data_IF_445334396224
#
_entry.id   IF_445334396224
#
_cell.length_a   1.000
_cell.length_b   1.000
_cell.length_c   1.000
_cell.angle_alpha   90.00
_cell.angle_beta   90.00
_cell.angle_gamma   90.00
#
_symmetry.space_group_name_H-M   'P 1'
#
loop_
_entity.id
_entity.type
_entity.pdbx_description
1 polymer ?
#
# COMPACT_ATOMS: atom_id res chain seq x y z
N UNK A 1 -22.13 -5.37 -6.03
CA UNK A 1 -21.09 -4.68 -6.26
C UNK A 1 -20.77 -4.57 -4.90
N UNK A 2 -19.86 -5.53 -4.23
CA UNK A 2 -19.85 -4.83 -2.72
C UNK A 2 -18.80 -3.32 -2.99
N UNK A 3 -19.46 -2.59 -1.79
CA UNK A 3 -18.60 -1.60 -1.93
C UNK A 3 -17.61 -1.11 -0.94
N UNK A 4 -16.53 -0.98 -1.48
CA UNK A 4 -15.07 -0.34 -1.02
C UNK A 4 -15.35 0.97 -0.19
N UNK A 5 -15.37 0.33 1.35
CA UNK A 5 -15.87 1.38 2.81
C UNK A 5 -14.52 1.91 3.16
N UNK A 6 -14.27 3.56 3.05
CA UNK A 6 -13.35 3.70 4.25
C UNK A 6 -13.57 3.35 5.37
N UNK A 7 -12.77 2.91 6.17
CA UNK A 7 -12.45 2.51 7.57
C UNK A 7 -11.07 2.26 8.06
N UNK A 8 -11.29 2.43 9.40
CA UNK A 8 -9.46 2.36 10.36
C UNK A 8 -9.29 1.15 10.73
N UNK A 9 -7.73 0.89 9.73
CA UNK A 9 -6.61 0.18 10.56
C UNK A 9 -7.60 -1.14 12.12
N UNK A 10 -8.06 -2.40 11.75
CA UNK A 10 -7.74 -2.97 13.42
C UNK A 10 -6.78 -2.58 14.32
N UNK A 11 -7.43 -2.41 15.57
CA UNK A 11 -6.72 -2.29 16.73
C UNK A 11 -5.17 -2.99 16.88
N UNK A 12 -5.86 -4.19 16.76
CA UNK A 12 -5.04 -5.55 16.50
C UNK A 12 -4.13 -5.74 15.53
N UNK A 13 -4.01 -5.12 14.45
CA UNK A 13 -2.98 -4.48 13.56
C UNK A 13 -1.24 -4.35 14.43
N UNK A 14 -0.41 -5.12 13.64
CA UNK A 14 1.30 -4.94 14.01
C UNK A 14 1.17 -3.67 13.69
N UNK A 15 0.82 -3.13 12.52
CA UNK A 15 1.28 -1.27 12.34
C UNK A 15 1.36 -0.29 13.39
N UNK A 16 0.42 -0.87 14.06
CA UNK A 16 -0.05 0.55 14.95
C UNK A 16 1.36 0.51 15.92
N UNK A 17 2.38 -0.61 15.88
CA UNK A 17 3.75 -0.66 17.05
C UNK A 17 4.68 0.36 15.97
N UNK A 18 4.46 0.92 14.81
CA UNK A 18 5.25 1.42 14.07
C UNK A 18 4.71 2.81 14.11
N UNK A 19 3.08 3.33 14.93
CA UNK A 19 2.57 4.84 14.64
C UNK A 19 2.83 5.72 15.87
N UNK A 20 3.35 6.88 15.47
CA UNK A 20 3.46 7.80 16.09
C UNK A 20 3.13 9.15 15.69
N UNK A 21 2.15 10.00 16.80
CA UNK A 21 1.52 11.34 16.06
C UNK A 21 2.13 12.08 14.93
N UNK A 22 1.20 12.35 13.88
CA UNK A 22 1.64 12.76 12.56
C UNK A 22 2.27 12.08 11.61
N UNK A 23 1.93 10.67 11.40
CA UNK A 23 1.80 9.96 10.83
C UNK A 23 0.99 10.25 10.07
N UNK A 24 0.82 9.34 8.85
CA UNK A 24 -0.40 9.46 7.78
C UNK A 24 -0.85 7.82 7.65
N UNK A 25 -2.61 7.63 8.04
CA UNK A 25 -2.92 6.46 7.64
C UNK A 25 -4.09 6.29 7.33
N UNK A 26 -4.37 5.88 5.82
CA UNK A 26 -5.73 5.57 4.90
C UNK A 26 -6.10 4.19 4.96
N UNK A 27 -7.22 4.09 4.89
CA UNK A 27 -7.97 2.70 5.31
C UNK A 27 -9.15 2.44 4.42
N UNK A 28 -9.32 1.52 4.02
CA UNK A 28 -10.36 0.91 3.29
C UNK A 28 -10.52 -0.68 3.08
N UNK A 29 -11.86 -1.10 3.21
CA UNK A 29 -11.98 -2.08 3.90
C UNK A 29 -13.03 -2.90 2.50
N UNK A 30 -12.84 -4.35 2.55
CA UNK A 30 -14.42 -4.84 1.40
C UNK A 30 -14.44 -6.58 1.90
N UNK A 31 -15.73 -6.63 1.43
CA UNK A 31 -15.83 -8.34 1.75
C UNK A 31 -15.13 -8.94 1.19
N UNK A 32 -14.73 -9.90 2.20
CA UNK A 32 -13.76 -11.25 1.05
C UNK A 32 -13.33 -11.92 1.92
N UNK A 33 -13.86 -12.98 1.90
CA UNK A 33 -12.95 -14.77 2.13
C UNK A 33 -11.68 -15.01 2.06
N UNK A 34 -10.34 -14.60 1.21
CA UNK A 34 -9.24 -14.46 0.87
C UNK A 34 -8.30 -14.05 1.84
N UNK A 35 -7.40 -14.98 2.06
CA UNK A 35 -6.52 -15.38 3.07
C UNK A 35 -5.61 -13.62 2.72
N UNK A 36 -4.69 -12.75 3.70
CA UNK A 36 -4.33 -11.36 3.75
C UNK A 36 -3.66 -11.58 2.88
N UNK A 37 -2.57 -12.51 2.40
CA UNK A 37 -1.41 -12.66 1.55
C UNK A 37 -1.84 -12.73 0.54
N UNK A 38 -2.87 -13.43 -0.30
CA UNK A 38 -3.35 -13.88 -1.76
C UNK A 38 -4.26 -12.15 -1.88
N UNK A 39 -5.34 -11.66 -0.57
CA UNK A 39 -5.85 -10.33 -0.96
C UNK A 39 -4.67 -9.40 -1.53
N UNK A 40 -3.36 -9.60 -0.57
CA UNK A 40 -2.17 -8.49 -1.28
C UNK A 40 -1.65 -8.62 -2.46
N UNK A 41 -1.50 -9.75 -2.73
CA UNK A 41 -0.76 -10.45 -4.31
C UNK A 41 -2.12 -9.58 -5.39
N UNK A 42 -3.81 -9.93 -5.03
CA UNK A 42 -4.39 -9.43 -6.40
C UNK A 42 -4.52 -7.92 -6.20
N UNK A 43 -4.23 -7.48 -5.50
CA UNK A 43 -4.62 -5.99 -4.97
C UNK A 43 -3.79 -5.13 -5.69
N UNK A 44 -2.41 -6.06 -5.53
CA UNK A 44 -1.05 -5.21 -5.87
C UNK A 44 -0.33 -5.79 -6.95
N UNK A 45 -0.93 -6.61 -7.73
CA UNK A 45 -1.23 -6.85 -9.26
C UNK A 45 -1.94 -5.77 -10.23
N UNK A 46 -1.10 -4.65 -10.06
CA UNK A 46 -1.00 -3.54 -10.81
C UNK A 46 -1.10 -3.48 -12.23
N UNK A 47 -2.28 -2.84 -12.53
CA UNK A 47 -2.65 -3.07 -14.22
C UNK A 47 -1.84 -1.58 -14.58
N UNK A 48 -1.45 -1.45 -16.06
CA UNK A 48 -0.17 -0.90 -17.07
C UNK A 48 -0.84 0.86 -16.66
N UNK A 49 -1.76 1.49 -16.36
CA UNK A 49 -2.26 2.85 -15.93
C UNK A 49 -2.13 3.58 -14.72
N UNK A 50 -1.22 2.30 -13.85
CA UNK A 50 -0.69 2.66 -12.98
C UNK A 50 0.62 2.78 -12.86
N UNK A 51 1.22 2.31 -13.98
CA UNK A 51 2.70 2.74 -14.25
C UNK A 51 3.12 4.05 -14.79
N UNK A 52 1.68 4.02 -15.73
CA UNK A 52 1.31 5.97 -16.28
C UNK A 52 1.41 7.09 -14.64
N UNK A 53 0.41 6.70 -13.84
CA UNK A 53 0.77 7.07 -12.67
C UNK A 53 2.03 7.37 -11.91
N UNK A 54 2.34 6.41 -12.09
CA UNK A 54 4.00 6.27 -11.46
C UNK A 54 4.90 7.55 -11.87
N UNK A 55 5.06 7.26 -13.29
CA UNK A 55 5.97 8.20 -14.48
C UNK A 55 5.07 9.46 -14.42
N UNK A 56 3.55 10.19 -13.85
CA UNK A 56 3.51 11.86 -13.69
C UNK A 56 3.97 11.66 -12.61
N UNK A 57 3.66 10.90 -11.40
CA UNK A 57 4.66 11.00 -9.62
C UNK A 57 5.87 11.16 -9.62
N UNK A 58 6.83 10.58 -10.54
CA UNK A 58 8.50 11.06 -11.13
C UNK A 58 8.38 12.35 -11.38
N UNK A 59 7.64 12.81 -12.58
CA UNK A 59 7.04 14.08 -13.06
C UNK A 59 7.11 15.11 -12.45
N UNK A 60 6.47 15.13 -11.09
CA UNK A 60 5.84 16.15 -10.35
C UNK A 60 7.04 16.31 -9.49
N UNK A 61 7.38 15.18 -8.67
CA UNK A 61 8.82 15.15 -7.94
C UNK A 61 10.01 15.86 -8.76
N UNK A 62 10.46 15.09 -9.82
CA UNK A 62 11.35 15.47 -10.17
C UNK A 62 12.52 16.56 -10.01
N UNK A 63 11.81 17.85 -10.13
CA UNK A 63 12.04 19.66 -9.89
C UNK A 63 12.36 19.36 -8.38
N UNK A 64 11.81 18.58 -7.43
CA UNK A 64 12.26 18.95 -6.14
C UNK A 64 13.72 17.64 -5.93
N UNK A 65 14.24 17.48 -6.67
CA UNK A 65 15.27 16.24 -6.46
C UNK A 65 15.25 15.21 -6.30
N UNK A 66 13.61 14.61 -6.11
CA UNK A 66 13.45 13.07 -5.70
C UNK A 66 13.62 12.62 -6.76
N UNK A 67 15.11 11.74 -6.77
CA UNK A 67 15.35 10.57 -7.77
C UNK A 67 13.66 9.43 -7.38
N UNK A 68 13.15 9.35 -8.34
CA UNK A 68 11.93 8.73 -8.00
C UNK A 68 12.60 7.17 -7.39
N UNK A 69 12.08 6.30 -6.77
CA UNK A 69 12.42 5.19 -5.65
C UNK A 69 13.74 4.37 -6.85
N UNK A 70 14.18 3.96 -6.77
CA UNK A 70 14.84 2.80 -7.59
C UNK A 70 14.51 1.36 -7.13
N UNK A 71 13.69 1.39 -6.43
CA UNK A 71 13.12 0.16 -6.04
C UNK A 71 12.11 -0.22 -6.88
N UNK A 72 11.32 -0.16 -7.99
CA UNK A 72 10.35 -0.33 -8.90
C UNK A 72 10.83 -0.59 -9.82
N UNK A 73 12.18 -0.81 -10.32
CA UNK A 73 12.85 -1.34 -11.06
C UNK A 73 12.92 -2.86 -10.79
N UNK A 74 11.60 -3.73 -11.00
CA UNK A 74 11.77 -5.20 -11.74
C UNK A 74 13.49 -5.10 -12.13
N UNK A 75 13.52 -5.94 -10.88
CA UNK A 75 15.26 -6.98 -11.07
C UNK A 75 16.10 -7.24 -9.54
N UNK A 76 15.53 -7.34 -8.94
CA UNK A 76 16.90 -7.02 -7.65
C UNK A 76 16.04 -8.67 -6.78
N UNK A 77 17.03 -9.82 -7.03
CA UNK A 77 16.54 -11.05 -6.24
C UNK A 77 16.74 -11.33 -5.17
N UNK A 78 16.06 -10.81 -4.21
CA UNK A 78 15.31 -11.37 -2.84
C UNK A 78 14.68 -12.82 -2.88
N UNK A 79 15.13 -13.43 -2.53
CA UNK A 79 14.52 -14.77 -3.09
C UNK A 79 12.84 -15.19 -2.51
N UNK A 80 12.61 -14.10 -2.16
CA UNK A 80 10.82 -14.12 -2.06
C UNK A 80 10.09 -13.35 -3.68
N UNK A 81 10.99 -13.06 -4.70
CA UNK A 81 10.78 -12.15 -5.84
C UNK A 81 10.27 -13.19 -6.82
N UNK A 82 9.52 -14.09 -6.30
CA UNK A 82 8.64 -14.85 -7.52
C UNK A 82 7.34 -14.46 -7.53
N UNK A 83 7.07 -13.39 -6.42
CA UNK A 83 5.28 -13.33 -6.43
C UNK A 83 4.95 -11.71 -6.50
N UNK A 84 5.73 -11.62 -7.79
CA UNK A 84 5.26 -9.67 -8.31
C UNK A 84 4.53 -8.64 -7.14
N UNK A 85 5.23 -9.01 -6.04
CA UNK A 85 5.73 -8.06 -5.05
C UNK A 85 6.21 -6.67 -5.10
N UNK A 86 5.59 -5.36 -5.63
CA UNK A 86 6.74 -4.37 -5.25
C UNK A 86 7.57 -4.23 -4.17
N UNK A 87 7.20 -4.43 -2.78
CA UNK A 87 7.78 -4.34 -1.71
C UNK A 87 7.91 -5.04 -0.77
N UNK A 88 9.15 -5.27 -0.23
CA UNK A 88 9.68 -6.55 0.55
C UNK A 88 8.69 -6.47 2.10
N UNK A 89 8.30 -7.88 2.34
CA UNK A 89 7.60 -8.47 3.26
C UNK A 89 8.06 -7.97 4.76
N UNK A 90 7.53 -6.81 5.40
CA UNK A 90 8.15 -6.60 6.96
C UNK A 90 7.38 -7.17 8.02
N UNK A 91 6.09 -7.79 7.98
CA UNK A 91 5.37 -8.55 8.81
C UNK A 91 4.43 -9.81 7.74
N UNK A 92 4.62 -10.82 8.54
CA UNK A 92 3.08 -11.52 8.36
C UNK A 92 3.09 -12.75 9.09
N UNK A 93 1.14 -12.62 9.30
CA UNK A 93 1.08 -13.89 10.30
C UNK A 93 -0.22 -14.50 9.66
N UNK A 94 -0.79 -15.31 10.00
CA UNK A 94 -2.64 -15.60 9.63
C UNK A 94 -3.46 -14.84 8.99
N UNK A 95 -3.09 -13.38 10.26
CA UNK A 95 -4.37 -12.54 10.00
C UNK A 95 -4.07 -11.22 9.24
N UNK A 96 -2.72 -10.97 9.06
CA UNK A 96 -1.98 -9.48 8.44
C UNK A 96 -0.64 -9.79 7.92
N UNK A 97 -0.45 -8.94 6.87
CA UNK A 97 0.52 -9.07 5.92
C UNK A 97 0.78 -7.10 5.94
N UNK A 98 2.19 -6.99 5.85
CA UNK A 98 3.03 -5.48 5.63
C UNK A 98 3.97 -5.59 5.29
N UNK A 99 3.90 -4.81 3.81
CA UNK A 99 5.07 -4.56 3.51
C UNK A 99 5.28 -3.09 3.14
N UNK A 100 6.34 -2.84 2.81
CA UNK A 100 6.83 -1.33 2.56
C UNK A 100 8.31 -1.23 2.40
N UNK A 101 8.50 -0.20 2.52
CA UNK A 101 10.22 0.24 2.36
C UNK A 101 10.22 1.59 3.04
N UNK A 102 11.50 1.66 3.87
CA UNK A 102 12.03 2.92 4.07
C UNK A 102 13.14 3.51 3.13
N UNK A 103 12.32 5.10 3.43
CA UNK A 103 13.03 6.39 1.74
C UNK A 103 13.46 7.60 2.65
N UNK A 104 14.62 8.06 2.17
CA UNK A 104 14.91 9.15 2.82
C UNK A 104 14.23 10.50 3.30
N UNK A 105 13.22 10.49 2.72
CA UNK A 105 11.62 11.57 3.17
C UNK A 105 10.68 10.65 3.69
N UNK A 106 10.45 9.63 3.59
CA UNK A 106 9.56 9.01 4.17
C UNK A 106 9.76 7.59 4.33
N UNK A 107 9.12 7.19 5.33
CA UNK A 107 8.54 5.37 5.47
C UNK A 107 7.41 5.03 4.78
N UNK A 108 6.65 4.11 4.03
CA UNK A 108 6.11 3.53 3.62
C UNK A 108 5.68 1.85 3.90
N UNK A 109 4.41 1.87 4.55
CA UNK A 109 4.05 0.41 4.42
C UNK A 109 2.48 0.60 4.23
N UNK A 110 2.24 -1.31 3.73
CA UNK A 110 0.61 -1.41 3.14
C UNK A 110 0.85 -2.77 4.41
N UNK A 111 -0.43 -1.72 5.48
CA UNK A 111 -0.63 -4.02 6.17
C UNK A 111 -2.38 -4.16 4.89
N UNK A 112 -2.45 -5.39 5.21
CA UNK A 112 -3.86 -6.01 4.59
C UNK A 112 -4.18 -6.78 5.90
N UNK A 113 -5.48 -6.89 6.96
CA UNK A 113 -5.67 -7.15 7.68
C UNK A 113 -7.03 -7.93 7.35
N UNK A 114 -7.07 -9.17 7.71
CA UNK A 114 -8.06 -9.93 7.54
C UNK A 114 -9.60 -9.35 9.37
N UNK A 115 -10.50 -8.73 8.89
CA UNK A 115 -11.12 -8.39 10.32
C UNK A 115 -12.70 -9.27 9.66
N UNK A 116 -12.91 -10.28 10.26
CA UNK A 116 -14.35 -11.42 10.04
C UNK A 116 -14.48 -11.66 8.91
N UNK A 117 -15.25 -10.96 8.18
CA UNK A 117 -15.64 -11.66 6.68
C UNK A 117 -15.31 -10.25 5.94
N UNK A 118 -14.01 -9.59 5.91
CA UNK A 118 -13.36 -8.40 5.47
C UNK A 118 -11.93 -8.28 5.47
N UNK A 119 -11.41 -7.86 4.12
CA UNK A 119 -10.37 -7.43 4.23
C UNK A 119 -9.84 -6.09 3.85
N UNK A 120 -9.18 -5.40 5.11
CA UNK A 120 -8.88 -3.97 5.82
C UNK A 120 -7.59 -4.04 4.52
N UNK A 121 -7.36 -3.06 4.12
CA UNK A 121 -6.00 -2.54 3.08
C UNK A 121 -5.50 -1.06 3.81
N UNK A 122 -4.87 -1.48 4.73
CA UNK A 122 -4.33 0.54 5.21
C UNK A 122 -2.33 0.43 4.58
N UNK A 123 -2.85 1.96 3.85
CA UNK A 123 -1.30 2.16 4.10
C UNK A 123 -0.88 3.53 5.04
N UNK A 124 0.52 2.99 5.50
CA UNK A 124 0.73 4.32 6.56
C UNK A 124 2.15 4.79 5.80
N UNK A 125 1.95 6.16 6.42
CA UNK A 125 3.80 6.77 5.91
C UNK A 125 3.94 7.83 6.94
N UNK A 126 5.20 7.93 7.32
CA UNK A 126 5.68 8.51 8.05
C UNK A 126 6.56 8.77 7.22
N UNK A 127 6.60 10.96 7.58
CA UNK A 127 7.38 11.84 6.70
C UNK A 127 8.56 12.31 8.10
N UNK A 128 9.67 12.13 6.61
CA UNK A 128 10.88 12.43 8.06
C UNK A 128 10.94 13.93 7.97
N UNK A 129 10.93 15.13 6.47
CA UNK A 129 10.64 16.27 6.69
C UNK A 129 10.06 16.77 5.70
N UNK A 130 9.90 18.05 5.69
CA UNK A 130 9.12 18.92 4.78
C UNK A 130 8.83 18.21 3.60
N UNK A 131 9.95 17.81 2.89
CA UNK A 131 9.79 17.30 1.24
C UNK A 131 8.92 16.03 1.51
N UNK A 132 9.08 15.13 2.40
CA UNK A 132 7.98 14.43 2.33
C UNK A 132 6.77 14.71 2.59
N UNK A 133 6.12 15.38 3.51
CA UNK A 133 5.42 15.97 3.44
C UNK A 133 4.63 16.91 2.16
N UNK A 134 4.94 17.72 1.31
CA UNK A 134 4.76 18.05 0.22
C UNK A 134 5.20 16.78 -0.78
N UNK A 135 5.94 16.14 -0.66
CA UNK A 135 5.89 14.93 -1.92
C UNK A 135 3.82 14.26 -1.34
N UNK A 136 4.46 14.31 -0.23
CA UNK A 136 2.83 12.93 0.34
C UNK A 136 1.56 13.53 -0.09
N UNK A 137 1.41 15.00 0.51
CA UNK A 137 0.46 16.28 -0.83
C UNK A 137 0.32 15.93 -2.04
N UNK A 138 0.98 15.70 -2.87
CA UNK A 138 1.53 15.57 -3.77
C UNK A 138 1.09 14.16 -4.59
N UNK A 139 0.96 13.26 -3.98
CA UNK A 139 0.39 11.94 -4.41
C UNK A 139 -0.29 11.22 -3.61
N UNK A 140 -1.26 11.65 -2.65
CA UNK A 140 -2.57 11.77 -2.31
C UNK A 140 -3.74 11.46 -3.14
N UNK A 141 -4.24 12.42 -4.12
CA UNK A 141 -5.09 12.23 -4.93
C UNK A 141 -4.83 10.67 -5.94
N UNK A 142 -3.89 10.44 -5.76
CA UNK A 142 -3.48 8.97 -6.70
C UNK A 142 -3.38 8.00 -5.60
N UNK A 143 -2.91 7.73 -5.02
CA UNK A 143 -2.97 6.99 -3.68
C UNK A 143 -4.27 6.51 -3.58
N UNK A 144 -5.60 7.59 -3.04
CA UNK A 144 -6.88 7.22 -2.78
C UNK A 144 -7.86 6.35 -4.42
N UNK A 145 -6.64 6.61 -5.85
CA UNK A 145 -7.53 6.11 -6.79
C UNK A 145 -7.15 4.80 -6.64
N UNK A 146 -5.89 4.77 -6.77
CA UNK A 146 -4.85 3.13 -6.21
C UNK A 146 -5.42 2.34 -5.68
N UNK A 147 -5.54 2.99 -4.28
CA UNK A 147 -5.96 2.00 -3.39
C UNK A 147 -7.54 1.46 -3.08
N UNK A 148 -8.33 2.45 -3.63
CA UNK A 148 -9.63 2.10 -4.44
C UNK A 148 -9.40 0.63 -5.45
N UNK A 149 -8.78 1.03 -6.25
CA UNK A 149 -8.91 0.16 -7.27
C UNK A 149 -8.01 -0.79 -6.78
N UNK A 150 -6.93 -1.33 -5.97
CA UNK A 150 -6.93 -2.53 -5.55
C UNK A 150 -7.80 -3.34 -4.69
N UNK A 151 -8.30 -2.20 -4.12
CA UNK A 151 -9.49 -3.32 -2.80
C UNK A 151 -10.76 -3.31 -4.10
N UNK A 152 -11.16 -2.72 -4.90
CA UNK A 152 -11.96 -3.43 -6.13
C UNK A 152 -11.90 -4.61 -6.74
N UNK A 153 -10.37 -5.01 -6.92
CA UNK A 153 -10.00 -6.21 -7.70
C UNK A 153 -10.04 -7.21 -6.81
N UNK A 154 -9.92 -7.24 -5.09
CA UNK A 154 -10.13 -8.02 -4.29
C UNK A 154 -11.54 -8.80 -4.26
N UNK A 155 -11.94 -7.52 -4.14
CA UNK A 155 -14.01 -7.28 -3.69
C UNK A 155 -14.23 -8.41 -5.44
N UNK A 156 -13.71 -8.26 -6.15
CA UNK A 156 -14.13 -9.36 -7.58
C UNK A 156 -13.47 -10.72 -7.59
N UNK A 157 -12.34 -10.92 -7.01
CA UNK A 157 -11.63 -11.75 -6.51
C UNK A 157 -11.91 -12.95 -5.44
N UNK A 158 -12.89 -12.41 -4.45
CA UNK A 158 -13.76 -13.28 -3.78
C UNK A 158 -14.65 -13.92 -3.82
N UNK A 159 -15.07 -14.62 -3.51
CA UNK A 159 -16.00 -16.19 -3.89
C UNK A 159 -17.61 -15.50 -3.05
N UNK A 160 -17.66 -14.37 -2.00
CA UNK A 160 -18.89 -14.10 -1.37
C UNK A 160 -19.61 -13.15 -2.28
#
# INVERSE_FOLDING_TARGET
MQAVRKQVLPEQSELWSLFTPGDFVDGYSVQSDLAPFDAMKIGLNMPGWVKILMGIRNAIVAPFGLKGGKHLNTDNGSPDAGTGAIFPVTYRDETEVIVGIDDRHLDFRIAVHRDKDRIVMAAWVRTHNRLGRIYLTVIMPFHILIVRNCMKRIARASAV
#
